data_IF_827499124554
#
_entry.id   IF_827499124554
#
_cell.length_a   1.000
_cell.length_b   1.000
_cell.length_c   1.000
_cell.angle_alpha   90.00
_cell.angle_beta   90.00
_cell.angle_gamma   90.00
#
_symmetry.space_group_name_H-M   'P 1'
#
loop_
_entity.id
_entity.type
_entity.pdbx_description
1 polymer ?
#
# COMPACT_ATOMS: atom_id res chain seq x y z
N UNK A 1 0.30 10.93 -18.58
CA UNK A 1 -0.22 10.51 -17.96
C UNK A 1 -1.34 9.75 -18.31
N UNK A 2 -1.97 9.55 -19.53
CA UNK A 2 -3.02 8.79 -19.05
C UNK A 2 -2.05 7.27 -19.63
N UNK A 3 -0.84 7.25 -19.63
CA UNK A 3 -0.35 6.36 -19.75
C UNK A 3 -0.62 5.10 -18.62
N UNK A 4 -1.13 5.84 -17.57
CA UNK A 4 -1.26 5.13 -16.30
C UNK A 4 -2.63 4.57 -16.35
N UNK A 5 -3.05 4.61 -17.35
CA UNK A 5 -4.76 4.45 -17.28
C UNK A 5 -5.37 3.32 -17.55
N UNK A 6 -4.76 2.25 -17.32
CA UNK A 6 -5.24 0.89 -17.39
C UNK A 6 -4.76 0.48 -15.73
N UNK A 7 -5.23 -0.58 -15.07
CA UNK A 7 -5.15 -1.22 -14.20
C UNK A 7 -3.41 -1.15 -13.77
N UNK A 8 -2.97 -0.51 -12.94
CA UNK A 8 -1.61 -0.42 -12.78
C UNK A 8 -0.73 -0.89 -11.65
N UNK A 9 0.00 -1.59 -11.51
CA UNK A 9 1.06 -2.14 -10.99
C UNK A 9 1.95 -1.59 -10.83
N UNK A 10 2.19 -1.27 -9.60
CA UNK A 10 3.33 0.05 -9.20
C UNK A 10 4.54 -0.63 -9.04
N UNK A 11 5.28 -1.13 -10.09
CA UNK A 11 6.20 -1.42 -10.67
C UNK A 11 7.29 -1.20 -9.41
N UNK A 12 7.90 -1.92 -9.19
CA UNK A 12 8.94 -1.56 -8.18
C UNK A 12 8.87 -1.52 -6.94
N UNK A 13 8.01 -0.89 -7.01
CA UNK A 13 7.02 -0.53 -5.54
C UNK A 13 6.98 -2.24 -4.48
N UNK A 14 7.02 -2.01 -2.85
CA UNK A 14 7.22 -3.39 -2.44
C UNK A 14 5.99 -3.78 -2.39
N UNK A 15 5.78 -4.82 -2.16
CA UNK A 15 4.61 -5.60 -2.59
C UNK A 15 3.80 -6.20 -0.77
N UNK A 16 2.79 -5.65 -0.76
CA UNK A 16 2.41 -6.16 0.85
C UNK A 16 0.89 -6.87 0.57
N UNK A 17 0.66 -7.88 1.29
CA UNK A 17 -0.27 -8.59 1.00
C UNK A 17 -0.34 -8.83 2.74
N UNK A 18 -2.33 -8.34 3.17
CA UNK A 18 -2.90 -7.87 4.31
C UNK A 18 -4.37 -8.35 4.34
N UNK A 19 -4.43 -8.96 5.48
CA UNK A 19 -5.78 -9.02 5.77
C UNK A 19 -6.28 -9.91 7.36
N UNK A 20 -7.55 -10.50 6.97
CA UNK A 20 -7.81 -11.40 7.94
C UNK A 20 -7.04 -12.90 7.47
N UNK A 21 -7.12 -13.28 8.43
CA UNK A 21 -6.61 -14.98 8.27
C UNK A 21 -8.23 -15.90 8.33
N UNK A 22 -8.14 -16.43 7.03
CA UNK A 22 -9.79 -17.20 8.07
C UNK A 22 -9.72 -18.76 8.58
N UNK A 23 -8.23 -18.93 8.39
CA UNK A 23 -8.01 -19.86 9.53
C UNK A 23 -8.53 -19.72 11.12
N UNK A 24 -7.85 -18.49 11.61
CA UNK A 24 -8.01 -18.04 13.10
C UNK A 24 -8.40 -15.99 13.42
N UNK A 25 -9.11 -15.65 12.19
CA UNK A 25 -9.38 -14.53 12.52
C UNK A 25 -8.55 -13.25 12.39
N UNK A 26 -7.28 -13.47 12.64
CA UNK A 26 -6.36 -12.84 13.06
C UNK A 26 -6.16 -12.12 11.74
N UNK A 27 -5.58 -10.32 11.78
CA UNK A 27 -5.22 -9.69 10.96
C UNK A 27 -3.51 -9.93 11.13
N UNK A 28 -3.17 -9.71 9.76
CA UNK A 28 -1.64 -9.89 9.31
C UNK A 28 -1.05 -8.99 7.92
N UNK A 29 0.38 -9.10 8.36
CA UNK A 29 0.72 -8.60 7.12
C UNK A 29 2.34 -9.17 6.89
N UNK A 30 2.06 -9.50 5.03
CA UNK A 30 3.49 -10.14 5.13
C UNK A 30 3.56 -9.72 3.06
N UNK A 31 4.78 -10.65 3.16
CA UNK A 31 4.81 -10.55 1.27
C UNK A 31 3.88 -12.12 0.90
N UNK A 32 4.22 -12.22 -0.59
CA UNK A 32 2.94 -13.27 -1.56
C UNK A 32 3.72 -14.64 0.13
N UNK A 33 5.20 -14.53 0.44
CA UNK A 33 5.23 -15.57 1.37
C UNK A 33 4.25 -16.22 2.31
N UNK A 34 3.61 -15.28 1.92
CA UNK A 34 2.34 -15.80 3.51
C UNK A 34 1.35 -17.08 2.88
N UNK A 35 1.69 -17.01 1.15
CA UNK A 35 0.87 -18.17 0.40
C UNK A 35 1.76 -19.75 0.63
N UNK A 36 2.81 -19.47 0.98
CA UNK A 36 4.41 -20.44 0.89
C UNK A 36 4.33 -21.67 1.28
N UNK A 37 4.41 -22.30 1.40
CA UNK A 37 4.71 -24.53 1.88
C UNK A 37 5.06 -23.65 3.69
N UNK A 38 5.95 -22.97 3.38
CA UNK A 38 6.78 -22.79 4.85
C UNK A 38 6.31 -21.13 4.78
N UNK A 39 5.50 -20.65 5.36
CA UNK A 39 4.33 -19.81 5.44
C UNK A 39 5.24 -18.68 6.23
N UNK A 40 5.31 -17.38 5.69
CA UNK A 40 5.84 -16.68 6.63
C UNK A 40 4.44 -14.72 6.97
N UNK A 41 3.71 -15.29 7.69
CA UNK A 41 3.16 -14.75 7.92
C UNK A 41 2.80 -13.65 9.58
N UNK A 42 2.89 -12.50 9.57
CA UNK A 42 3.06 -11.84 10.62
C UNK A 42 1.81 -11.21 11.48
N UNK A 43 1.82 -11.58 12.14
CA UNK A 43 0.83 -10.90 13.52
C UNK A 43 1.23 -9.69 14.37
N UNK A 44 2.44 -10.21 14.56
CA UNK A 44 2.97 -9.35 15.66
C UNK A 44 4.49 -8.50 15.14
N UNK A 45 5.19 -7.65 15.89
CA UNK A 45 6.20 -7.74 15.38
C UNK A 45 7.08 -8.12 15.31
N UNK A 46 7.31 -9.15 16.40
CA UNK A 46 8.21 -10.42 16.70
C UNK A 46 8.34 -11.31 15.15
N UNK A 47 6.47 -11.61 15.35
CA UNK A 47 6.75 -12.56 13.70
C UNK A 47 7.72 -11.45 12.47
N UNK A 48 7.54 -9.86 12.37
CA UNK A 48 8.01 -9.43 11.64
C UNK A 48 9.72 -10.05 11.39
N UNK A 49 10.23 -9.50 12.72
CA UNK A 49 11.60 -9.48 13.17
C UNK A 49 12.20 -11.16 12.50
N UNK A 50 11.42 -11.94 13.25
CA UNK A 50 11.81 -13.64 12.64
C UNK A 50 11.89 -13.96 11.61
N UNK A 51 11.02 -13.36 10.40
CA UNK A 51 10.13 -13.32 9.41
C UNK A 51 11.07 -12.87 8.20
N UNK A 52 11.49 -11.53 8.73
CA UNK A 52 11.78 -10.54 7.62
C UNK A 52 13.20 -9.96 7.48
N UNK A 53 13.36 -9.69 9.37
CA UNK A 53 14.26 -8.95 10.07
C UNK A 53 14.11 -7.58 10.86
N UNK A 54 14.71 -6.74 10.30
CA UNK A 54 14.38 -5.42 11.34
C UNK A 54 15.15 -4.38 10.56
N UNK A 55 15.52 -4.63 9.24
CA UNK A 55 16.12 -4.07 8.41
C UNK A 55 15.05 -2.96 7.63
N UNK A 56 15.36 -2.32 6.55
CA UNK A 56 14.01 -1.23 5.70
C UNK A 56 12.79 -2.44 5.46
N UNK A 57 12.90 -4.10 4.62
CA UNK A 57 11.64 -4.40 4.66
C UNK A 57 10.97 -4.89 6.29
N UNK A 58 11.57 -5.21 6.93
CA UNK A 58 10.57 -5.20 8.71
C UNK A 58 10.39 -3.86 9.20
N UNK A 59 11.04 -2.97 8.59
CA UNK A 59 10.24 -1.52 9.36
C UNK A 59 9.08 -1.16 8.74
N UNK A 60 9.24 -1.14 7.45
CA UNK A 60 7.84 -1.19 6.14
C UNK A 60 6.93 -1.66 6.43
N UNK A 61 6.88 -3.36 7.61
CA UNK A 61 6.05 -4.04 7.46
C UNK A 61 5.19 -4.13 9.04
N UNK A 62 6.11 -3.46 9.79
CA UNK A 62 5.90 -2.94 10.89
C UNK A 62 4.57 -2.04 11.21
N UNK A 63 5.06 -0.91 10.18
CA UNK A 63 4.14 -0.16 9.60
C UNK A 63 3.04 -0.12 9.21
N UNK A 64 3.36 -0.91 8.08
CA UNK A 64 1.79 -1.75 7.34
C UNK A 64 0.77 -2.69 8.99
N UNK A 65 1.66 -3.38 9.20
CA UNK A 65 0.63 -3.83 10.97
C UNK A 65 0.30 -2.91 11.34
N UNK A 66 0.65 -1.97 12.15
CA UNK A 66 0.34 -0.64 12.93
C UNK A 66 -0.80 -0.03 12.25
N UNK A 67 -0.65 -0.09 11.19
CA UNK A 67 -1.75 1.28 10.54
C UNK A 67 -2.91 0.32 9.58
N UNK A 68 -2.57 -0.30 8.94
CA UNK A 68 -3.42 -1.05 8.04
C UNK A 68 -4.13 -1.96 8.82
N UNK A 69 -4.37 -2.09 10.08
CA UNK A 69 -4.71 -2.92 10.65
C UNK A 69 -6.28 -2.20 11.19
N UNK A 70 -6.35 -0.88 10.92
CA UNK A 70 -7.05 0.06 11.30
C UNK A 70 -8.32 0.11 9.85
N UNK A 71 -7.80 -0.42 8.97
CA UNK A 71 -8.91 -0.39 7.89
C UNK A 71 -9.80 -1.73 8.07
N UNK A 72 -9.24 -2.51 8.58
CA UNK A 72 -10.10 -3.30 9.10
C UNK A 72 -10.79 -4.40 8.00
N UNK A 73 -9.94 -5.29 7.62
CA UNK A 73 -10.11 -5.42 6.12
C UNK A 73 -10.23 -6.98 5.79
N UNK A 74 -11.81 -7.09 5.93
CA UNK A 74 -12.24 -8.85 6.57
C UNK A 74 -11.62 -9.52 5.44
N UNK A 75 -11.05 -9.86 4.35
CA UNK A 75 -10.63 -10.58 3.37
C UNK A 75 -9.22 -10.25 3.48
N UNK A 76 -8.15 -10.68 2.30
CA UNK A 76 -6.85 -10.33 1.85
C UNK A 76 -6.92 -10.50 0.60
N UNK A 77 -5.69 -9.10 0.93
CA UNK A 77 -5.88 -8.20 -0.73
C UNK A 77 -4.21 -8.05 -0.61
N UNK A 78 -3.24 -7.47 -1.96
CA UNK A 78 -2.29 -7.40 -2.01
C UNK A 78 -2.18 -5.90 -2.73
N UNK A 79 -1.43 -4.93 -2.44
CA UNK A 79 -1.63 -3.96 -2.52
C UNK A 79 0.23 -3.31 -2.75
N UNK A 80 0.65 -2.50 -3.71
CA UNK A 80 1.82 -1.83 -3.44
C UNK A 80 2.19 -0.79 -2.21
N UNK A 81 2.89 -0.55 -1.90
CA UNK A 81 3.25 0.51 -0.72
C UNK A 81 4.11 1.57 -1.45
N UNK A 82 3.15 2.80 -1.75
CA UNK A 82 3.76 3.64 -1.81
C UNK A 82 4.92 4.36 -1.13
N UNK A 83 4.70 5.00 -0.17
CA UNK A 83 5.92 5.30 0.99
C UNK A 83 5.36 5.33 2.51
N UNK A 84 5.88 5.18 3.14
CA UNK A 84 5.89 5.77 4.63
C UNK A 84 6.14 7.54 4.92
N UNK A 85 5.55 7.43 5.98
CA UNK A 85 5.51 8.98 6.21
C UNK A 85 6.90 9.23 6.49
N UNK A 86 8.49 8.28 7.03
CA UNK A 86 9.18 8.87 6.82
C UNK A 86 9.97 8.88 5.70
N UNK A 87 9.92 8.67 4.07
CA UNK A 87 10.04 8.66 2.82
C UNK A 87 9.27 10.21 2.40
N UNK A 88 8.78 10.59 2.95
CA UNK A 88 7.84 12.07 2.28
C UNK A 88 8.68 13.13 2.27
N UNK A 89 8.94 13.61 1.63
CA UNK A 89 9.97 15.17 1.72
C UNK A 89 9.07 16.28 0.68
N UNK A 90 9.39 17.60 0.93
CA UNK A 90 8.89 18.64 0.55
C UNK A 90 9.66 19.22 -0.25
N UNK A 91 9.34 19.77 -1.33
CA UNK A 91 10.07 20.00 -2.62
C UNK A 91 8.96 21.73 -3.08
N UNK A 92 9.70 22.60 -3.38
CA UNK A 92 9.34 23.40 -4.49
C UNK A 92 9.04 23.19 -5.52
N UNK A 93 8.12 23.70 -6.17
CA UNK A 93 8.10 23.34 -7.78
C UNK A 93 7.56 24.59 -8.33
N UNK A 94 7.70 24.76 -9.08
CA UNK A 94 6.96 26.38 -9.74
C UNK A 94 6.66 27.32 -8.66
N UNK A 95 7.28 26.98 -7.68
CA UNK A 95 6.89 28.18 -6.31
C UNK A 95 5.90 27.56 -5.47
N UNK A 96 5.71 26.58 -5.35
CA UNK A 96 4.67 25.99 -4.72
C UNK A 96 5.13 24.84 -3.99
N UNK A 97 4.81 24.23 -2.64
CA UNK A 97 5.34 23.35 -2.31
C UNK A 97 4.63 22.25 -2.25
N UNK A 98 5.24 21.21 -2.74
CA UNK A 98 4.75 19.52 -3.37
C UNK A 98 5.41 18.33 -2.31
N UNK A 99 4.68 17.68 -1.82
CA UNK A 99 5.30 16.27 -1.71
C UNK A 99 5.68 15.49 -2.23
N UNK A 100 6.53 14.85 -2.11
CA UNK A 100 7.18 14.19 -2.92
C UNK A 100 7.70 12.45 -2.37
N UNK A 101 7.27 11.66 -3.08
CA UNK A 101 7.84 10.55 -2.86
C UNK A 101 7.82 9.33 -3.67
N UNK A 102 8.95 7.94 -3.77
CA UNK A 102 9.55 7.42 -4.81
C UNK A 102 9.16 6.25 -4.40
N UNK A 103 8.31 5.58 -4.92
CA UNK A 103 8.39 4.16 -4.35
C UNK A 103 9.01 3.52 -5.29
N UNK A 104 9.39 3.57 -6.55
CA UNK A 104 10.74 2.90 -7.36
C UNK A 104 11.82 3.77 -7.67
N UNK A 105 11.52 3.81 -8.88
CA UNK A 105 12.40 4.72 -9.85
C UNK A 105 12.01 6.10 -10.41
N UNK A 106 10.21 6.22 -10.04
CA UNK A 106 9.58 8.08 -10.54
C UNK A 106 9.15 8.39 -9.16
N UNK A 107 9.58 9.22 -9.01
CA UNK A 107 9.25 10.55 -7.86
C UNK A 107 7.84 10.93 -8.18
N UNK A 108 7.00 10.85 -7.42
CA UNK A 108 5.94 11.36 -7.56
C UNK A 108 5.59 12.66 -6.91
N UNK A 109 5.17 13.82 -7.29
CA UNK A 109 4.75 15.20 -6.55
C UNK A 109 3.65 15.19 -6.53
N UNK A 110 2.98 16.20 -4.97
CA UNK A 110 1.69 16.13 -4.82
C UNK A 110 1.42 17.63 -4.57
N UNK A 111 0.72 18.55 -4.78
CA UNK A 111 0.97 19.94 -4.48
C UNK A 111 0.00 19.81 -3.16
N UNK A 112 1.13 20.32 -1.61
CA UNK A 112 0.57 19.99 -0.29
C UNK A 112 -0.67 20.56 0.12
N UNK A 113 -0.71 21.91 -0.67
CA UNK A 113 -2.05 22.03 -0.39
C UNK A 113 -3.30 21.71 -0.81
N UNK A 114 -3.38 20.51 -2.20
CA UNK A 114 -4.32 20.19 -2.44
C UNK A 114 -5.41 18.80 -1.27
N UNK A 115 -6.75 18.40 -1.72
CA UNK A 115 -7.09 17.56 -0.85
C UNK A 115 -6.43 16.30 -0.87
N UNK A 116 -5.67 15.66 -2.09
CA UNK A 116 -5.19 14.76 -1.93
C UNK A 116 -3.29 15.33 -1.04
N UNK A 117 -3.16 16.22 -1.56
CA UNK A 117 -1.92 16.56 -0.25
C UNK A 117 -2.03 16.51 0.88
N UNK A 118 -2.85 16.85 1.10
CA UNK A 118 -3.05 16.60 2.69
C UNK A 118 -3.62 15.37 3.30
N UNK A 119 -4.05 14.23 2.41
CA UNK A 119 -4.47 13.26 3.00
C UNK A 119 -2.49 12.96 3.27
N UNK A 120 -2.08 12.84 1.92
CA UNK A 120 -0.78 12.06 1.97
C UNK A 120 -0.14 12.45 3.48
N UNK A 121 0.19 13.54 3.01
CA UNK A 121 0.65 14.55 4.26
C UNK A 121 0.45 13.86 5.69
N UNK A 122 -0.98 13.34 6.08
CA UNK A 122 -1.24 13.25 7.39
C UNK A 122 -0.90 11.18 7.13
N UNK A 123 -1.13 10.44 6.41
CA UNK A 123 -0.77 9.63 6.65
C UNK A 123 0.49 9.13 7.00
N UNK A 124 0.42 8.00 7.73
CA UNK A 124 1.97 7.40 8.06
C UNK A 124 1.98 6.01 6.89
N UNK A 125 1.31 5.53 6.45
CA UNK A 125 1.36 4.29 5.24
C UNK A 125 0.57 4.71 3.98
N UNK A 126 0.84 4.95 2.59
CA UNK A 126 0.73 4.88 1.19
C UNK A 126 0.34 3.70 0.65
N UNK A 127 -0.79 3.18 0.11
CA UNK A 127 -0.92 2.15 -0.19
C UNK A 127 -2.03 1.85 -1.42
N UNK A 128 -1.76 1.22 -3.00
CA UNK A 128 -2.14 0.82 -4.06
C UNK A 128 -2.64 -0.32 -3.74
N UNK A 129 -4.00 -0.51 -3.45
CA UNK A 129 -4.52 -2.28 -3.53
C UNK A 129 -5.04 -2.94 -4.78
N UNK A 130 -4.20 -3.78 -5.46
CA UNK A 130 -4.65 -4.23 -7.00
C UNK A 130 -5.06 -5.83 -6.76
N UNK A 131 -4.80 -6.59 -5.76
CA UNK A 131 -5.41 -7.93 -6.07
C UNK A 131 -5.96 -8.04 -4.83
N UNK A 132 -7.02 -9.47 -4.90
CA UNK A 132 -7.65 -10.24 -4.08
C UNK A 132 -7.44 -11.48 -4.19
N UNK A 133 -7.05 -12.08 -3.01
CA UNK A 133 -7.21 -13.03 -2.41
C UNK A 133 -7.83 -13.91 -2.10
N UNK A 134 -9.00 -15.55 -2.32
CA UNK A 134 -9.86 -15.94 -2.20
C UNK A 134 -9.35 -17.31 -1.88
N UNK A 135 -9.92 -18.16 -0.44
CA UNK A 135 -9.72 -19.34 -0.05
C UNK A 135 -9.91 -19.48 1.27
N UNK A 136 -10.58 -20.82 1.42
CA UNK A 136 -10.79 -21.65 3.19
C UNK A 136 -9.41 -21.40 3.91
N UNK A 137 -7.83 -21.52 3.63
CA UNK A 137 -6.93 -20.99 3.80
C UNK A 137 -5.84 -20.16 3.21
N UNK A 138 -5.30 -19.98 3.97
CA UNK A 138 -3.92 -19.20 2.94
C UNK A 138 -3.49 -19.66 1.97
N UNK A 139 -3.04 -21.41 2.34
CA UNK A 139 -2.17 -21.73 1.27
C UNK A 139 -3.31 -21.95 0.09
N UNK A 140 -4.26 -22.21 0.43
CA UNK A 140 -5.66 -22.01 -0.44
C UNK A 140 -5.58 -21.32 -1.59
N UNK A 141 -5.61 -20.16 -1.33
CA UNK A 141 -5.93 -18.87 -1.93
C UNK A 141 -5.40 -18.61 -3.30
N UNK A 142 -6.57 -18.55 -4.26
CA UNK A 142 -6.03 -18.11 -5.47
C UNK A 142 -6.46 -16.16 -5.65
N UNK A 143 -5.42 -15.77 -6.93
CA UNK A 143 -5.07 -14.84 -6.59
C UNK A 143 -6.59 -14.41 -7.59
N UNK A 144 -7.32 -13.10 -8.04
CA UNK A 144 -7.64 -12.55 -8.84
C UNK A 144 -7.66 -10.71 -9.07
N UNK A 145 -7.69 -10.26 -10.38
CA UNK A 145 -7.37 -9.16 -10.69
C UNK A 145 -8.08 -8.13 -9.76
N UNK A 146 -8.00 -7.25 -9.38
CA UNK A 146 -8.40 -5.60 -8.74
C UNK A 146 -8.47 -6.00 -7.19
N UNK A 147 -8.87 -5.08 -6.89
CA UNK A 147 -9.58 -4.99 -5.26
C UNK A 147 -10.76 -4.32 -4.93
N UNK A 148 -11.83 -4.19 -4.24
CA UNK A 148 -12.64 -3.55 -3.86
C UNK A 148 -12.75 -3.05 -2.50
N UNK A 149 -12.15 -1.95 -2.52
CA UNK A 149 -11.41 -1.39 -0.98
C UNK A 149 -13.05 -0.44 0.05
N UNK A 150 -14.28 -0.85 -0.88
CA UNK A 150 -15.23 0.32 -0.23
C UNK A 150 -15.75 0.03 0.70
N UNK A 151 -15.41 -1.24 0.93
CA UNK A 151 -15.81 -1.15 2.35
C UNK A 151 -15.22 -1.39 3.59
N UNK A 152 -13.78 -1.21 2.97
CA UNK A 152 -12.61 -0.85 4.02
C UNK A 152 -12.51 0.71 5.18
N UNK A 153 -12.68 0.38 6.08
CA UNK A 153 -12.58 1.13 7.31
C UNK A 153 -11.36 2.66 6.88
N UNK A 154 -12.29 4.00 6.92
CA UNK A 154 -11.07 4.37 6.50
C UNK A 154 -10.37 5.37 7.69
N UNK A 155 -9.06 5.67 7.44
CA UNK A 155 -8.17 6.46 9.09
C UNK A 155 -7.31 6.97 8.31
N UNK A 156 -6.94 8.29 9.36
CA UNK A 156 -6.05 9.29 8.51
C UNK A 156 -4.65 8.91 8.44
N UNK A 157 -4.62 7.78 8.90
CA UNK A 157 -3.15 7.21 9.04
C UNK A 157 -3.03 6.30 7.92
N UNK A 158 -3.77 6.20 6.98
CA UNK A 158 -3.54 5.71 5.90
C UNK A 158 -4.23 5.89 4.65
N UNK A 159 -2.99 6.51 3.32
CA UNK A 159 -3.77 6.74 2.20
C UNK A 159 -3.70 5.93 1.63
N UNK A 160 -5.47 5.20 1.28
CA UNK A 160 -5.19 4.05 -0.19
C UNK A 160 -5.66 4.03 -1.02
N UNK A 161 -6.00 3.36 -1.79
CA UNK A 161 -6.86 3.63 -3.45
C UNK A 161 -6.60 1.81 -3.80
N UNK A 162 -7.32 2.18 -4.88
CA UNK A 162 -7.29 0.58 -5.71
C UNK A 162 -7.12 0.91 -6.86
N UNK A 163 -6.29 -0.04 -7.66
CA UNK A 163 -5.66 0.76 -8.87
C UNK A 163 -6.24 0.35 -10.04
N UNK A 164 -7.36 1.48 -10.27
CA UNK A 164 -8.31 1.05 -11.44
C UNK A 164 -8.06 1.87 -12.34
N UNK A 165 -8.32 2.20 -13.27
CA UNK A 165 -8.02 3.31 -14.35
C UNK A 165 -8.28 4.67 -13.92
N UNK A 166 -9.62 4.57 -13.03
CA UNK A 166 -10.01 5.73 -12.80
C UNK A 166 -9.81 6.88 -11.96
N UNK A 167 -9.30 5.32 -10.83
CA UNK A 167 -8.44 6.13 -9.65
C UNK A 167 -7.43 6.60 -10.12
N UNK A 168 -6.96 5.64 -10.93
CA UNK A 168 -4.82 6.28 -11.23
C UNK A 168 -4.84 7.32 -12.54
N UNK A 169 -6.31 7.56 -13.12
CA UNK A 169 -6.38 8.34 -13.53
C UNK A 169 -6.97 9.97 -12.48
N UNK A 170 -7.28 9.85 -11.48
CA UNK A 170 -7.59 10.90 -10.77
C UNK A 170 -6.88 11.30 -10.11
N UNK A 171 -5.84 10.52 -9.72
CA UNK A 171 -4.55 11.00 -8.93
C UNK A 171 -2.99 10.83 -9.79
N UNK A 172 -3.33 11.14 -11.10
CA UNK A 172 -2.06 11.54 -11.92
C UNK A 172 -2.02 12.39 -12.01
N UNK A 173 -2.41 13.49 -11.35
CA UNK A 173 -1.39 14.79 -10.89
C UNK A 173 -0.69 14.25 -10.40
N UNK A 174 -0.62 13.31 -9.65
CA UNK A 174 1.05 13.34 -9.42
C UNK A 174 2.14 13.05 -10.09
N UNK A 175 2.48 14.01 -11.04
CA UNK A 175 3.13 13.91 -11.90
C UNK A 175 4.74 14.67 -12.02
N UNK A 176 5.93 14.37 -12.49
CA UNK A 176 6.77 14.46 -12.02
C UNK A 176 6.76 15.05 -13.46
N UNK A 177 7.01 14.80 -14.25
CA UNK A 177 7.21 15.14 -14.84
C UNK A 177 7.00 15.21 -16.24
N UNK A 178 6.36 15.13 -15.86
CA UNK A 178 5.07 15.30 -17.15
C UNK A 178 5.19 16.28 -17.50
N UNK A 179 6.05 16.93 -16.79
CA UNK A 179 5.69 17.85 -16.85
C UNK A 179 6.66 18.03 -17.54
#
# INVERSE_FOLDING_TARGET
SEAMSVSVKWDGAPAVVCGTNPDNGRFFVGTKSVFAKNAKVNYTKKDIANNHGTDELGQKLLKCLVHLKKLNIQGVVQGDLLYTDEEITRKNIDGKPNLTFTPNTITYAVPEASELGKQIDRAKVGIIFHTTYNGDTLADMSASGGADVSSFAKSNDVFFDNATYKDVSGSAKFTDDET
#
